data_IF_482903812870
#
_entry.id   IF_482903812870
#
_cell.length_a   1.000
_cell.length_b   1.000
_cell.length_c   1.000
_cell.angle_alpha   90.00
_cell.angle_beta   90.00
_cell.angle_gamma   90.00
#
_symmetry.space_group_name_H-M   'P 1'
#
loop_
_entity.id
_entity.type
_entity.pdbx_description
1 polymer ?
#
# COMPACT_ATOMS: atom_id res chain seq x y z
N UNK A 1 -3.30 -0.48 -9.52
CA UNK A 1 -3.57 -1.75 -9.45
C UNK A 1 -3.74 -2.56 -8.43
N UNK A 2 -5.41 -2.74 -8.13
CA UNK A 2 -5.63 -3.46 -6.99
C UNK A 2 -5.64 -4.67 -6.99
N UNK A 3 -5.15 -5.23 -6.07
CA UNK A 3 -4.71 -7.10 -5.95
C UNK A 3 -6.24 -7.40 -4.84
N UNK A 4 -7.21 -8.25 -5.64
CA UNK A 4 -8.05 -8.46 -5.34
C UNK A 4 -8.64 -7.50 -4.31
N UNK A 5 -8.77 -6.22 -5.06
CA UNK A 5 -9.86 -5.44 -4.69
C UNK A 5 -10.12 -4.04 -5.59
N UNK A 6 -11.13 -4.00 -5.55
CA UNK A 6 -11.74 -2.84 -7.10
C UNK A 6 -11.62 -1.34 -5.90
N UNK A 7 -10.90 -1.11 -4.65
CA UNK A 7 -10.93 -0.08 -3.73
C UNK A 7 -9.53 -0.04 -3.53
N UNK A 8 -9.15 1.16 -3.44
CA UNK A 8 -7.71 1.76 -3.09
C UNK A 8 -7.35 1.19 -2.10
N UNK A 9 -6.81 0.82 -1.41
CA UNK A 9 -6.18 0.49 0.24
C UNK A 9 -5.53 1.68 0.40
N UNK A 10 -6.14 2.16 1.74
CA UNK A 10 -5.88 3.14 2.43
C UNK A 10 -4.63 2.54 3.55
N UNK A 11 -3.88 2.50 3.34
CA UNK A 11 -2.48 1.76 4.25
C UNK A 11 -2.97 0.95 5.18
N UNK A 12 -3.21 1.77 6.34
CA UNK A 12 -3.83 0.80 7.59
C UNK A 12 -5.25 0.68 7.71
N UNK A 13 -6.01 1.05 6.41
CA UNK A 13 -6.93 0.52 6.28
C UNK A 13 -7.47 -0.13 4.76
N UNK A 14 -8.17 -1.67 4.78
CA UNK A 14 -8.47 -2.43 3.54
C UNK A 14 -8.90 -1.69 2.25
N UNK A 15 -9.59 -0.39 2.67
CA UNK A 15 -10.17 0.33 1.73
C UNK A 15 -10.10 1.52 2.01
N UNK A 16 -11.06 2.48 0.32
CA UNK A 16 -11.25 3.77 1.02
C UNK A 16 -12.26 3.90 -0.17
N UNK A 17 -12.95 5.76 -0.10
CA UNK A 17 -13.76 5.78 -1.27
C UNK A 17 -13.39 6.03 -2.80
N UNK A 18 -12.07 5.42 -2.83
CA UNK A 18 -11.13 6.05 -4.10
C UNK A 18 -11.42 4.53 -4.50
N UNK A 19 -11.64 4.23 -6.00
CA UNK A 19 -11.20 3.03 -6.93
C UNK A 19 -10.03 3.24 -7.49
N UNK A 20 -9.54 1.34 -7.35
CA UNK A 20 -8.02 1.49 -8.57
C UNK A 20 -8.44 1.33 -10.03
N UNK A 21 -7.84 1.54 -10.58
CA UNK A 21 -7.95 1.48 -12.37
C UNK A 21 -8.08 -0.01 -13.26
N UNK A 22 -7.92 -0.60 -12.14
CA UNK A 22 -8.12 -2.33 -12.39
C UNK A 22 -7.43 -3.25 -11.75
N UNK A 23 -8.16 -4.24 -11.64
CA UNK A 23 -8.47 -5.03 -10.16
C UNK A 23 -7.43 -6.62 -10.71
N UNK A 24 -6.72 -7.13 -10.34
CA UNK A 24 -5.64 -8.28 -10.54
C UNK A 24 -5.90 -9.58 -9.83
N UNK A 25 -6.64 -10.52 -9.88
CA UNK A 25 -6.69 -11.59 -8.68
C UNK A 25 -5.91 -12.33 -8.26
N UNK A 26 -4.74 -12.72 -8.74
CA UNK A 26 -3.23 -13.76 -8.66
C UNK A 26 -2.21 -12.78 -9.71
N UNK A 27 -1.33 -13.17 -8.73
CA UNK A 27 0.91 -12.70 -9.21
C UNK A 27 0.85 -13.01 -10.67
N UNK A 28 0.34 -13.93 -11.48
CA UNK A 28 0.39 -14.22 -12.60
C UNK A 28 -0.27 -13.35 -13.75
N UNK A 29 -1.43 -12.84 -13.01
CA UNK A 29 -1.90 -11.55 -13.80
C UNK A 29 -1.52 -10.42 -13.85
N UNK A 30 -1.02 -9.91 -12.81
CA UNK A 30 0.26 -9.06 -12.45
C UNK A 30 1.09 -8.65 -13.22
N UNK A 31 2.17 -10.01 -13.08
CA UNK A 31 3.56 -10.26 -14.27
C UNK A 31 3.26 -10.38 -15.90
N UNK A 32 1.36 -10.20 -16.18
CA UNK A 32 1.15 -10.30 -17.35
C UNK A 32 1.20 -9.63 -17.97
N UNK A 33 0.51 -8.39 -17.39
CA UNK A 33 0.18 -6.58 -17.26
C UNK A 33 1.78 -6.19 -17.04
N UNK A 34 2.28 -6.52 -16.53
CA UNK A 34 3.93 -5.78 -16.40
C UNK A 34 4.96 -5.91 -17.53
N UNK A 35 4.63 -7.77 -17.94
CA UNK A 35 5.32 -7.78 -19.71
C UNK A 35 4.67 -7.06 -20.76
N UNK A 36 3.20 -7.74 -20.99
CA UNK A 36 2.52 -6.41 -21.80
C UNK A 36 2.47 -5.25 -22.07
N UNK A 37 2.82 -4.22 -20.99
CA UNK A 37 3.23 -3.07 -20.63
C UNK A 37 4.72 -3.10 -21.33
N UNK A 38 5.88 -3.65 -21.25
CA UNK A 38 6.86 -3.80 -21.28
C UNK A 38 7.02 -3.89 -22.21
N UNK A 39 6.80 -4.44 -22.93
CA UNK A 39 6.52 -4.81 -24.89
C UNK A 39 6.10 -4.31 -25.44
N UNK A 40 5.20 -3.82 -24.96
CA UNK A 40 4.44 -2.57 -25.99
C UNK A 40 5.13 -0.98 -25.76
N UNK A 41 6.27 -1.04 -25.13
CA UNK A 41 7.64 0.05 -25.29
C UNK A 41 6.90 1.11 -24.14
N UNK A 42 5.85 0.57 -23.19
CA UNK A 42 5.60 1.59 -22.72
C UNK A 42 6.24 1.60 -21.27
N UNK A 43 7.23 2.84 -21.23
CA UNK A 43 7.89 2.52 -20.10
C UNK A 43 7.34 2.99 -18.87
N UNK A 44 8.04 2.90 -17.54
CA UNK A 44 7.69 3.19 -16.08
C UNK A 44 7.14 2.10 -15.41
N UNK A 45 6.94 2.52 -14.30
CA UNK A 45 6.35 1.36 -13.28
C UNK A 45 5.15 1.12 -12.97
N UNK A 46 4.42 0.04 -12.09
CA UNK A 46 3.45 -0.39 -12.09
C UNK A 46 3.36 -0.03 -10.36
N UNK A 47 2.05 0.86 -9.58
CA UNK A 47 1.61 0.29 -8.16
C UNK A 47 0.67 -0.93 -8.12
N UNK A 48 0.97 -1.42 -7.36
CA UNK A 48 0.11 -2.76 -7.07
C UNK A 48 -0.16 -2.59 -5.59
N UNK A 49 -1.17 -2.19 -5.47
CA UNK A 49 -2.04 -1.82 -4.07
C UNK A 49 -2.58 -2.97 -3.46
N UNK A 50 -2.02 -3.50 -2.15
CA UNK A 50 -2.35 -4.79 -1.52
C UNK A 50 -2.73 -4.70 -0.21
N UNK A 51 -4.57 -4.92 0.37
CA UNK A 51 -4.78 -4.44 1.37
C UNK A 51 -4.54 -4.87 2.45
N UNK A 52 -3.99 -4.37 3.57
CA UNK A 52 -3.70 -4.91 4.79
C UNK A 52 -4.20 -5.88 5.17
N UNK A 53 -3.54 -7.00 5.93
CA UNK A 53 -4.95 -8.22 6.28
C UNK A 53 -5.65 -8.27 7.28
N UNK A 54 -7.15 -8.44 7.09
CA UNK A 54 -8.15 -8.01 7.92
C UNK A 54 -7.89 -8.21 9.73
N UNK A 55 -7.06 -8.80 9.96
CA UNK A 55 -6.55 -8.97 11.76
C UNK A 55 -5.55 -7.59 12.01
N UNK A 56 -4.73 -7.05 11.31
CA UNK A 56 -4.43 -6.01 11.56
C UNK A 56 -4.71 -4.73 10.44
N UNK A 57 -6.00 -4.45 9.82
CA UNK A 57 -6.91 -3.59 9.71
C UNK A 57 -7.21 -2.38 11.17
N UNK A 58 -7.05 -1.25 10.71
CA UNK A 58 -7.68 -0.57 11.69
C UNK A 58 -8.82 0.22 11.17
N UNK A 59 -9.73 0.53 12.74
CA UNK A 59 -11.01 1.41 12.01
C UNK A 59 -10.65 2.63 11.30
N UNK A 60 -11.61 2.71 10.11
CA UNK A 60 -10.95 4.04 9.55
C UNK A 60 -11.53 5.23 10.46
N UNK A 61 -12.77 5.30 11.43
CA UNK A 61 -12.76 6.53 12.10
C UNK A 61 -11.85 6.26 13.08
N UNK A 62 -11.03 5.77 13.94
CA UNK A 62 -10.15 6.06 14.81
C UNK A 62 -8.62 6.17 14.07
N UNK A 63 -8.14 5.83 12.70
CA UNK A 63 -6.89 6.25 11.93
C UNK A 63 -7.45 7.67 11.57
N UNK A 64 -8.22 7.74 10.89
CA UNK A 64 -8.38 9.03 10.61
C UNK A 64 -8.37 10.34 11.45
N UNK A 65 -9.24 10.41 13.09
CA UNK A 65 -8.59 11.04 14.06
C UNK A 65 -7.51 10.95 14.26
N UNK A 66 -6.59 10.22 14.47
CA UNK A 66 -5.21 9.97 14.58
C UNK A 66 -4.43 10.73 13.02
N UNK A 67 -4.71 10.71 12.25
CA UNK A 67 -4.00 11.19 10.65
C UNK A 67 -4.46 12.90 10.84
N UNK A 68 -5.31 13.19 11.46
CA UNK A 68 -5.98 14.68 10.92
C UNK A 68 -5.33 15.46 12.16
N UNK A 69 -5.23 14.57 13.33
CA UNK A 69 -4.30 15.57 15.00
C UNK A 69 -3.09 15.45 14.27
N UNK A 70 -2.45 14.45 13.84
CA UNK A 70 -1.13 14.44 13.15
C UNK A 70 -0.68 15.56 12.16
N UNK A 71 -1.65 15.36 11.42
CA UNK A 71 -1.29 16.47 10.40
C UNK A 71 -1.51 18.21 10.97
N UNK A 72 -2.33 18.60 12.00
CA UNK A 72 -2.70 19.74 12.49
C UNK A 72 -1.31 19.75 13.81
N UNK A 73 -0.90 19.11 14.19
CA UNK A 73 0.26 19.17 14.97
C UNK A 73 1.40 19.68 14.36
N UNK A 74 1.77 18.77 13.04
CA UNK A 74 2.99 18.92 12.10
C UNK A 74 2.49 20.99 11.72
N UNK A 75 1.68 21.18 11.02
CA UNK A 75 1.48 22.38 10.58
C UNK A 75 1.77 23.36 11.73
N UNK A 76 1.64 23.15 12.82
CA UNK A 76 1.52 24.18 14.27
C UNK A 76 3.05 24.22 14.51
N UNK A 77 4.08 22.80 14.50
CA UNK A 77 5.49 22.73 14.88
C UNK A 77 6.12 23.41 13.20
N UNK A 78 5.51 23.57 12.37
CA UNK A 78 6.19 23.92 10.84
C UNK A 78 6.74 22.66 10.59
N UNK A 79 6.02 21.47 10.71
CA UNK A 79 7.13 20.53 10.20
C UNK A 79 7.06 20.19 8.74
N UNK A 80 8.27 20.25 7.68
CA UNK A 80 8.15 20.68 6.41
C UNK A 80 9.09 19.49 5.93
N UNK A 81 8.65 19.74 4.36
CA UNK A 81 9.54 18.70 3.31
C UNK A 81 10.14 17.27 3.56
N UNK A 82 11.32 16.69 4.15
CA UNK A 82 11.39 15.17 4.32
C UNK A 82 11.58 14.53 5.44
N UNK A 83 10.76 15.90 6.51
CA UNK A 83 11.02 15.75 7.69
C UNK A 83 9.08 15.55 8.43
N UNK A 84 8.44 15.65 7.21
CA UNK A 84 7.08 15.46 7.36
C UNK A 84 6.63 13.77 7.39
N UNK A 85 6.82 13.00 6.68
CA UNK A 85 6.42 11.78 6.33
C UNK A 85 6.56 10.89 7.74
N UNK A 86 7.94 10.86 8.31
CA UNK A 86 8.64 10.58 9.44
C UNK A 86 7.98 10.96 10.69
N UNK A 87 7.29 12.21 11.34
CA UNK A 87 6.58 12.49 12.12
C UNK A 87 5.72 12.09 11.96
N UNK A 88 4.81 12.29 10.90
CA UNK A 88 3.20 12.07 10.83
C UNK A 88 3.46 10.35 11.19
N UNK A 89 3.82 9.41 10.24
CA UNK A 89 4.05 8.57 11.09
C UNK A 89 4.13 7.63 12.29
N UNK A 90 5.21 8.69 13.23
CA UNK A 90 5.52 8.62 14.75
C UNK A 90 4.69 8.94 15.14
N UNK A 91 3.71 10.20 14.88
CA UNK A 91 2.89 10.42 15.55
C UNK A 91 1.43 9.91 15.88
N UNK A 92 0.98 9.31 14.43
CA UNK A 92 0.12 8.38 14.26
C UNK A 92 0.27 6.99 15.19
N UNK A 93 1.11 6.93 15.27
CA UNK A 93 1.80 5.52 16.20
C UNK A 93 1.77 5.84 17.74
N UNK A 94 1.77 7.11 18.03
CA UNK A 94 1.13 7.45 19.28
C UNK A 94 0.33 7.80 19.95
N UNK A 95 -0.74 7.87 19.35
CA UNK A 95 -2.12 8.73 19.36
C UNK A 95 -2.94 7.12 19.25
N UNK A 96 -2.31 6.44 18.58
CA UNK A 96 -3.14 4.66 18.37
C UNK A 96 -2.21 3.85 19.34
N UNK A 97 -1.66 4.19 20.10
CA UNK A 97 -1.55 3.29 21.32
C UNK A 97 -0.49 2.12 20.95
N UNK A 98 0.32 2.34 19.55
CA UNK A 98 1.21 1.39 18.88
C UNK A 98 0.57 0.49 17.94
N UNK A 99 -0.67 0.81 17.81
CA UNK A 99 -1.68 -0.24 17.12
C UNK A 99 -1.13 0.02 15.51
N UNK A 100 -0.53 1.39 15.00
CA UNK A 100 -0.46 1.95 13.97
C UNK A 100 0.77 1.41 13.84
N UNK A 101 1.81 1.56 14.23
CA UNK A 101 3.28 0.32 14.29
C UNK A 101 3.59 -0.81 13.93
N UNK A 102 1.90 -1.66 14.19
CA UNK A 102 2.11 -2.86 14.36
C UNK A 102 1.37 -2.99 13.20
N UNK A 103 0.28 -2.68 12.21
CA UNK A 103 -0.09 -2.42 11.05
C UNK A 103 0.97 -1.99 9.82
N UNK A 104 1.32 -1.27 10.43
CA UNK A 104 2.81 -1.11 9.04
C UNK A 104 3.75 -2.20 9.24
N UNK A 105 3.76 -3.11 9.85
CA UNK A 105 4.83 -3.92 10.06
C UNK A 105 4.42 -4.95 9.35
N UNK A 106 3.15 -5.37 10.06
CA UNK A 106 2.52 -6.34 8.86
C UNK A 106 1.74 -5.99 7.68
N UNK A 107 1.42 -4.81 7.22
CA UNK A 107 1.21 -4.65 6.23
C UNK A 107 2.69 -4.46 4.99
N UNK A 108 4.01 -4.33 5.24
CA UNK A 108 5.21 -4.32 5.16
C UNK A 108 5.43 -6.13 4.90
N UNK A 109 5.28 -6.98 5.49
CA UNK A 109 5.19 -8.35 5.59
C UNK A 109 4.39 -8.73 4.23
N UNK A 110 3.12 -8.37 4.39
CA UNK A 110 2.20 -8.97 3.21
C UNK A 110 2.54 -8.34 1.82
N UNK A 111 2.60 -7.34 1.83
CA UNK A 111 3.54 -6.43 0.74
C UNK A 111 4.86 -7.56 -0.24
N UNK A 112 5.57 -7.43 1.00
CA UNK A 112 6.76 -8.21 0.25
C UNK A 112 6.59 -10.05 0.54
N UNK A 113 5.11 -10.55 0.97
CA UNK A 113 4.93 -11.85 0.43
C UNK A 113 4.80 -11.87 -1.03
N UNK A 114 3.65 -10.79 -1.09
CA UNK A 114 3.08 -10.47 -2.73
C UNK A 114 3.72 -10.04 -3.54
N UNK A 115 5.41 -9.62 -3.32
CA UNK A 115 6.45 -9.10 -4.47
C UNK A 115 7.01 -10.28 -5.07
N UNK A 116 7.42 -11.17 -3.53
CA UNK A 116 8.13 -12.50 -4.08
C UNK A 116 7.26 -13.49 -5.04
N UNK A 117 5.81 -13.32 -4.64
CA UNK A 117 5.19 -14.26 -5.51
C UNK A 117 5.31 -13.43 -7.25
N UNK A 118 4.57 -12.24 -7.32
CA UNK A 118 5.04 -11.44 -8.47
C UNK A 118 6.46 -11.68 -9.32
N UNK A 119 7.19 -12.01 -8.66
CA UNK A 119 8.71 -11.91 -9.18
C UNK A 119 8.72 -13.54 -9.90
N UNK A 120 8.21 -14.58 -9.12
CA UNK A 120 8.24 -15.52 -9.25
C UNK A 120 7.48 -16.12 -10.82
N UNK A 121 5.97 -15.68 -10.85
CA UNK A 121 5.33 -15.16 -11.93
C UNK A 121 5.99 -15.11 -12.77
N UNK A 122 6.39 -13.23 -12.83
CA UNK A 122 7.14 -12.59 -13.66
C UNK A 122 8.33 -13.35 -14.42
N UNK A 123 9.14 -14.54 -13.60
CA UNK A 123 10.38 -14.89 -14.34
C UNK A 123 9.50 -16.58 -14.93
N UNK A 124 8.91 -16.88 -14.59
CA UNK A 124 8.32 -17.90 -15.31
C UNK A 124 7.45 -17.99 -16.80
N UNK A 125 7.10 -16.78 -16.63
CA UNK A 125 6.31 -16.10 -18.25
C UNK A 125 7.31 -15.64 -19.16
N UNK A 126 8.71 -15.58 -18.71
CA UNK A 126 9.87 -15.03 -19.38
C UNK A 126 10.83 -16.01 -19.94
N UNK A 127 10.65 -16.96 -18.98
CA UNK A 127 11.69 -18.26 -19.43
C UNK A 127 11.31 -19.05 -20.71
N UNK A 128 10.17 -18.66 -21.21
CA UNK A 128 9.54 -19.42 -22.64
C UNK A 128 9.63 -18.27 -23.55
N UNK A 129 10.32 -17.53 -23.53
CA UNK A 129 11.02 -16.62 -24.69
C UNK A 129 12.56 -17.63 -24.91
#
# INVERSE_FOLDING_TARGET
>A
MGYQTEKLPAFFCRTSPFPVSVTLENPRQIAQAMKAKWNSGLRGGLVIANPIPEPFAMSEVQINAAIEQAVRESQEQGIHGKESTPFLLTRVSELTGGEGLQANIELVFNNAKLAAQITIAYQAINKHQ
#
